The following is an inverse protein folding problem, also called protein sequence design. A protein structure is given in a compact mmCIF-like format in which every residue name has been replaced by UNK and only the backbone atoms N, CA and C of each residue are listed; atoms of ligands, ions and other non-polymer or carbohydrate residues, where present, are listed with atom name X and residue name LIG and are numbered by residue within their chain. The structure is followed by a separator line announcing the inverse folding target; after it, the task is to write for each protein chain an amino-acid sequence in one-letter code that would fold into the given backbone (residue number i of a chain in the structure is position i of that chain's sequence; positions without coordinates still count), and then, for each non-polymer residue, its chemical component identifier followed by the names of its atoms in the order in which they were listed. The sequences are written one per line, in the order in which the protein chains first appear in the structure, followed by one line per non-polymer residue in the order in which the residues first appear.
data_IF_728290190747
#
_entry.id   IF_728290190747
#
_cell.length_a   1.000
_cell.length_b   1.000
_cell.length_c   1.000
_cell.angle_alpha   90.00
_cell.angle_beta   90.00
_cell.angle_gamma   90.00
#
_symmetry.space_group_name_H-M   'P 1'
#
loop_
_entity.id
_entity.type
_entity.pdbx_description
1 polymer ?
#
# COMPACT_ATOMS: atom_id res chain seq x y z
N UNK A 1 54.44 19.44 13.95
CA UNK A 1 55.20 18.64 13.69
C UNK A 1 55.24 17.29 13.45
N UNK A 2 54.42 16.48 13.38
CA UNK A 2 54.42 15.37 11.91
C UNK A 2 54.27 14.38 12.60
N UNK A 3 53.75 13.45 11.62
CA UNK A 3 52.66 13.20 10.94
C UNK A 3 51.55 12.53 11.18
N UNK A 4 50.34 12.52 10.11
CA UNK A 4 49.57 11.41 9.91
C UNK A 4 49.81 10.52 9.54
N UNK A 5 49.25 9.29 10.12
CA UNK A 5 49.08 8.30 8.52
C UNK A 5 48.36 6.55 8.85
N UNK A 6 47.20 6.70 9.02
CA UNK A 6 46.84 5.52 8.12
C UNK A 6 45.23 5.02 8.23
N UNK A 7 44.89 4.98 7.05
CA UNK A 7 43.37 3.65 7.29
C UNK A 7 42.62 4.50 6.63
N UNK A 8 41.66 5.67 6.32
CA UNK A 8 40.70 5.92 5.45
C UNK A 8 40.74 4.62 4.40
N UNK A 9 39.95 3.29 4.35
CA UNK A 9 39.56 2.69 3.38
C UNK A 9 38.91 3.23 2.39
N UNK A 10 38.93 3.72 1.17
CA UNK A 10 37.79 4.40 0.69
C UNK A 10 37.41 3.26 0.12
N UNK A 11 35.68 3.12 -0.29
CA UNK A 11 35.24 2.39 -0.91
C UNK A 11 34.99 2.79 -2.34
N UNK A 12 35.89 2.03 -3.04
CA UNK A 12 36.93 2.71 -4.58
C UNK A 12 35.73 1.87 -5.23
N UNK A 13 34.23 2.74 -5.30
CA UNK A 13 33.22 2.03 -6.09
C UNK A 13 33.69 3.08 -7.35
N UNK A 14 33.65 1.93 -8.43
CA UNK A 14 34.45 2.21 -9.81
C UNK A 14 33.37 2.86 -10.35
N UNK A 15 33.96 4.00 -10.83
CA UNK A 15 33.83 5.22 -11.81
C UNK A 15 32.67 4.17 -13.20
N UNK A 16 33.68 3.03 -13.48
CA UNK A 16 32.68 2.88 -14.58
C UNK A 16 31.26 2.48 -14.52
N UNK A 17 30.82 1.81 -13.23
CA UNK A 17 29.91 1.27 -13.07
C UNK A 17 28.28 2.44 -13.04
N UNK A 18 28.87 3.70 -11.85
CA UNK A 18 28.07 5.10 -12.02
C UNK A 18 27.83 5.30 -13.59
N UNK A 19 28.91 4.99 -14.55
CA UNK A 19 28.93 5.56 -16.31
C UNK A 19 27.95 5.07 -16.53
N UNK A 20 27.94 3.57 -16.48
CA UNK A 20 27.27 2.51 -17.39
C UNK A 20 25.45 3.03 -17.04
N UNK A 21 25.19 3.27 -15.55
CA UNK A 21 23.59 3.51 -15.08
C UNK A 21 23.24 4.78 -15.82
N UNK A 22 24.57 6.14 -15.64
CA UNK A 22 24.16 7.37 -15.95
C UNK A 22 23.87 7.27 -17.65
N UNK A 23 24.76 6.40 -18.37
CA UNK A 23 24.25 5.81 -19.77
C UNK A 23 22.77 5.45 -19.78
N UNK A 24 22.48 4.44 -19.31
CA UNK A 24 21.11 3.88 -19.06
C UNK A 24 19.84 5.01 -19.09
N UNK A 25 20.01 5.70 -17.86
CA UNK A 25 19.36 7.01 -17.57
C UNK A 25 19.09 8.28 -18.90
N UNK A 26 20.27 8.54 -19.66
CA UNK A 26 20.46 9.12 -21.03
C UNK A 26 19.40 8.61 -21.83
N UNK A 27 20.10 7.06 -21.75
CA UNK A 27 19.46 6.34 -23.19
C UNK A 27 17.77 6.47 -23.10
N UNK A 28 17.05 6.55 -21.45
CA UNK A 28 15.66 6.27 -21.45
C UNK A 28 14.55 7.89 -21.51
N UNK A 29 15.66 8.90 -21.54
CA UNK A 29 15.19 10.53 -21.91
C UNK A 29 15.37 10.25 -22.81
N UNK A 30 15.93 9.94 -23.85
CA UNK A 30 15.93 10.19 -25.69
C UNK A 30 15.12 9.18 -26.38
N UNK A 31 15.00 8.51 -25.66
CA UNK A 31 13.02 7.23 -26.32
C UNK A 31 12.77 7.96 -25.88
N UNK A 32 12.27 9.09 -24.48
CA UNK A 32 11.16 9.67 -24.31
C UNK A 32 10.79 11.06 -25.23
N UNK A 33 12.15 11.72 -25.56
CA UNK A 33 12.22 12.56 -26.56
C UNK A 33 11.75 12.35 -28.26
N UNK A 34 12.56 11.35 -28.28
CA UNK A 34 12.12 11.19 -29.56
C UNK A 34 10.69 10.12 -30.06
N UNK A 35 10.28 10.05 -28.73
CA UNK A 35 8.66 8.99 -29.03
C UNK A 35 7.47 10.54 -29.03
N UNK A 36 7.93 11.71 -28.66
CA UNK A 36 7.21 12.97 -28.44
C UNK A 36 7.10 13.97 -29.94
N UNK A 37 8.09 13.86 -30.95
CA UNK A 37 8.30 14.40 -32.05
C UNK A 37 7.67 13.77 -33.25
N UNK A 38 6.82 12.58 -33.01
CA UNK A 38 6.65 12.12 -34.11
C UNK A 38 4.71 12.46 -34.64
N UNK A 39 4.25 13.36 -33.83
CA UNK A 39 2.77 13.99 -33.97
C UNK A 39 2.71 15.37 -34.16
N UNK A 40 3.44 15.87 -35.12
CA UNK A 40 3.29 17.50 -35.35
C UNK A 40 4.20 17.28 -36.81
N UNK A 41 2.89 18.22 -37.97
CA UNK A 41 3.28 18.65 -39.05
C UNK A 41 2.81 17.75 -40.52
N UNK A 42 1.56 17.56 -41.24
CA UNK A 42 1.60 17.75 -42.69
C UNK A 42 0.86 19.07 -43.04
N UNK A 43 1.81 20.54 -43.14
CA UNK A 43 1.18 21.55 -43.71
C UNK A 43 1.94 21.33 -45.05
N UNK A 44 0.84 20.92 -45.93
CA UNK A 44 1.48 21.27 -47.21
C UNK A 44 0.88 22.61 -47.61
N UNK A 45 2.32 22.84 -48.08
CA UNK A 45 3.05 23.87 -49.42
C UNK A 45 2.37 23.98 -50.53
N UNK A 46 1.86 25.43 -51.16
CA UNK A 46 1.13 24.91 -52.58
C UNK A 46 1.75 26.57 -53.19
N UNK A 47 3.28 26.42 -53.12
CA UNK A 47 2.91 27.94 -54.47
C UNK A 47 2.42 27.93 -55.29
N UNK A 48 2.56 29.55 -55.89
CA UNK A 48 2.05 30.25 -57.16
C UNK A 48 2.24 29.41 -58.40
N UNK A 49 0.88 29.49 -58.96
CA UNK A 49 1.15 29.02 -60.45
C UNK A 49 0.00 30.65 -61.01
N UNK A 50 0.36 31.65 -61.49
CA UNK A 50 -0.30 32.47 -62.32
C UNK A 50 -0.38 31.69 -63.50
N UNK A 51 -1.56 31.31 -63.25
CA UNK A 51 -1.84 31.24 -65.43
C UNK A 51 -3.13 32.33 -65.77
N UNK A 52 -2.25 33.09 -66.67
CA UNK A 52 -3.20 34.10 -67.29
C UNK A 52 -4.16 33.70 -68.40
N UNK A 53 -5.27 34.27 -68.19
CA UNK A 53 -6.53 34.09 -69.37
C UNK A 53 -7.34 35.14 -69.15
N UNK A 54 -6.82 36.22 -69.95
CA UNK A 54 -7.46 36.68 -71.04
C UNK A 54 -9.04 37.19 -71.18
N UNK A 55 -9.49 38.69 -71.32
CA UNK A 55 -10.45 39.12 -72.09
C UNK A 55 -12.07 38.71 -71.35
N UNK A 56 -12.94 38.95 -70.86
CA UNK A 56 -14.22 38.98 -71.55
C UNK A 56 -14.82 39.29 -72.82
N UNK A 57 -15.57 39.12 -73.27
CA UNK A 57 -16.41 39.67 -74.38
C UNK A 57 -17.58 39.97 -73.80
N UNK A 58 -18.14 40.84 -73.65
CA UNK A 58 -19.51 41.49 -73.41
C UNK A 58 -20.73 40.96 -74.62
N UNK A 59 -22.13 40.76 -73.87
CA UNK A 59 -23.14 41.14 -74.69
C UNK A 59 -24.07 39.42 -74.89
N UNK A 60 -25.02 39.57 -74.04
CA UNK A 60 -26.49 39.77 -74.78
C UNK A 60 -27.54 39.94 -72.97
N UNK A 61 -28.40 40.82 -73.91
CA UNK A 61 -29.54 41.05 -72.60
C UNK A 61 -30.69 40.11 -73.32
N UNK A 62 -31.16 39.87 -72.84
CA UNK A 62 -32.71 38.72 -73.39
C UNK A 62 -33.08 38.42 -71.80
N UNK A 63 -34.31 39.03 -71.68
CA UNK A 63 -35.88 38.48 -71.49
C UNK A 63 -36.16 38.20 -69.89
N UNK A 64 -36.99 38.11 -69.08
CA UNK A 64 -37.66 38.02 -68.13
C UNK A 64 -38.06 36.57 -68.32
N UNK A 65 -37.59 36.15 -67.51
CA UNK A 65 -38.37 34.98 -66.33
C UNK A 65 -38.14 34.68 -64.96
N UNK A 66 -39.15 34.32 -64.84
CA UNK A 66 -39.25 34.54 -63.05
C UNK A 66 -38.91 33.24 -63.20
N UNK A 67 -37.84 33.10 -62.44
CA UNK A 67 -36.89 31.91 -61.52
C UNK A 67 -36.71 32.70 -60.03
N UNK A 68 -37.49 32.09 -59.05
CA UNK A 68 -37.43 32.67 -57.49
C UNK A 68 -36.44 31.54 -57.45
N UNK A 69 -35.23 31.14 -56.94
CA UNK A 69 -34.78 30.24 -56.21
C UNK A 69 -35.47 29.76 -54.88
N UNK A 70 -36.34 29.23 -54.45
CA UNK A 70 -36.97 28.74 -53.36
C UNK A 70 -35.46 28.80 -52.33
N UNK A 71 -34.63 29.32 -51.70
CA UNK A 71 -33.51 29.14 -50.83
C UNK A 71 -33.96 27.76 -50.18
N UNK A 72 -33.01 27.01 -50.02
CA UNK A 72 -33.64 25.46 -49.28
C UNK A 72 -33.02 25.91 -47.97
N UNK A 73 -33.57 26.03 -47.06
CA UNK A 73 -33.32 26.05 -45.55
C UNK A 73 -31.97 25.14 -44.50
N UNK A 74 -30.79 26.52 -45.38
CA UNK A 74 -29.60 25.93 -44.42
C UNK A 74 -29.27 25.88 -43.01
N UNK A 75 -30.32 26.82 -42.35
CA UNK A 75 -30.39 26.93 -40.98
C UNK A 75 -30.43 25.89 -40.44
N UNK A 76 -31.82 25.14 -40.86
CA UNK A 76 -32.40 23.54 -40.19
C UNK A 76 -31.17 22.34 -39.83
N UNK A 77 -30.24 22.44 -40.75
CA UNK A 77 -29.33 21.21 -41.49
C UNK A 77 -28.13 22.02 -40.19
N UNK A 78 -27.49 23.42 -40.07
CA UNK A 78 -26.56 23.69 -39.27
C UNK A 78 -26.93 23.72 -37.60
N UNK A 79 -28.41 23.65 -37.51
CA UNK A 79 -28.63 23.12 -36.33
C UNK A 79 -28.58 22.00 -35.78
N UNK A 80 -29.21 20.87 -36.83
CA UNK A 80 -29.02 19.13 -36.52
C UNK A 80 -27.51 19.17 -36.23
N UNK A 81 -26.45 19.37 -36.95
CA UNK A 81 -24.92 19.30 -36.80
C UNK A 81 -24.96 20.06 -35.44
N UNK A 82 -24.83 20.77 -35.25
CA UNK A 82 -24.95 21.53 -33.51
C UNK A 82 -25.06 20.64 -32.68
N UNK A 83 -26.99 20.41 -32.58
CA UNK A 83 -27.20 19.28 -31.73
C UNK A 83 -26.69 17.87 -31.61
N UNK A 84 -26.27 17.71 -32.63
CA UNK A 84 -25.32 15.95 -33.14
C UNK A 84 -23.87 16.14 -32.09
N UNK A 85 -23.20 16.98 -32.57
CA UNK A 85 -21.59 17.18 -31.91
C UNK A 85 -22.06 17.74 -30.35
N UNK A 86 -22.48 18.39 -29.73
CA UNK A 86 -23.02 18.46 -28.64
C UNK A 86 -23.57 17.42 -27.59
N UNK A 87 -24.85 16.84 -28.46
CA UNK A 87 -24.78 15.07 -27.97
C UNK A 87 -23.78 14.18 -27.65
N UNK A 88 -23.11 14.35 -28.76
CA UNK A 88 -21.67 13.86 -28.90
C UNK A 88 -20.97 13.54 -27.79
N UNK A 89 -20.37 15.50 -27.59
CA UNK A 89 -19.58 15.66 -26.67
C UNK A 89 -20.03 15.37 -25.33
N UNK A 90 -21.50 15.66 -24.94
CA UNK A 90 -21.99 14.90 -23.43
C UNK A 90 -22.18 13.78 -23.50
N UNK A 91 -22.15 13.01 -23.97
CA UNK A 91 -21.81 11.72 -24.19
C UNK A 91 -20.80 11.10 -23.84
N UNK A 92 -19.63 11.92 -24.45
CA UNK A 92 -18.25 11.71 -24.61
C UNK A 92 -17.90 12.03 -22.91
N UNK A 93 -18.15 12.86 -22.29
CA UNK A 93 -17.67 13.72 -20.99
C UNK A 93 -18.45 12.77 -19.78
N UNK A 94 -19.81 12.47 -20.46
CA UNK A 94 -20.58 11.52 -19.09
C UNK A 94 -19.79 10.04 -19.02
N UNK A 95 -19.31 9.45 -20.22
CA UNK A 95 -18.83 7.91 -20.17
C UNK A 95 -17.19 8.66 -19.29
N UNK A 96 -16.29 9.20 -19.95
CA UNK A 96 -15.22 9.48 -19.10
C UNK A 96 -15.09 9.73 -17.61
N UNK A 97 -16.15 10.62 -17.23
CA UNK A 97 -16.60 10.94 -15.09
C UNK A 97 -16.51 9.70 -15.37
N UNK A 98 -18.02 8.70 -15.53
CA UNK A 98 -18.06 7.31 -15.36
C UNK A 98 -16.87 6.77 -15.32
N UNK A 99 -16.05 6.22 -16.17
CA UNK A 99 -15.13 5.62 -15.96
C UNK A 99 -13.80 5.98 -14.67
N UNK A 100 -14.06 7.27 -14.85
CA UNK A 100 -12.98 7.81 -13.73
C UNK A 100 -13.25 7.46 -12.06
N UNK A 101 -15.03 7.90 -12.53
CA UNK A 101 -15.20 7.38 -10.72
C UNK A 101 -15.30 5.70 -10.81
N UNK A 102 -15.35 5.13 -11.59
CA UNK A 102 -15.06 3.47 -11.19
C UNK A 102 -13.59 3.18 -10.53
N UNK A 103 -12.73 3.69 -11.26
CA UNK A 103 -11.20 3.31 -11.11
C UNK A 103 -10.88 4.10 -9.78
N UNK A 104 -11.70 5.25 -9.65
CA UNK A 104 -11.26 5.69 -8.42
C UNK A 104 -11.72 4.72 -6.59
N UNK A 105 -13.07 4.51 -7.13
CA UNK A 105 -13.80 3.29 -5.97
C UNK A 105 -12.95 2.01 -6.05
N UNK A 106 -12.24 1.21 -7.21
CA UNK A 106 -11.48 0.24 -7.12
C UNK A 106 -10.11 0.28 -6.35
N UNK A 107 -9.33 1.57 -6.64
CA UNK A 107 -8.31 1.86 -6.19
C UNK A 107 -8.70 2.07 -4.62
N UNK A 108 -9.78 2.76 -3.89
CA UNK A 108 -10.09 2.74 -2.55
C UNK A 108 -10.16 1.82 -1.61
N UNK A 109 -11.03 0.59 -2.32
CA UNK A 109 -11.39 -0.55 -1.60
C UNK A 109 -10.52 -1.44 -1.80
N UNK A 110 -9.65 -1.76 -3.23
CA UNK A 110 -8.65 -3.00 -2.76
C UNK A 110 -7.33 -2.27 -2.51
N UNK A 111 -7.01 -0.91 -2.65
CA UNK A 111 -5.17 -0.59 -2.22
C UNK A 111 -5.57 0.13 -0.41
N UNK A 112 -6.45 0.93 -0.69
CA UNK A 112 -6.38 2.16 0.52
C UNK A 112 -7.08 1.08 1.70
N UNK A 113 -8.18 0.38 1.19
CA UNK A 113 -8.68 -0.10 2.89
C UNK A 113 -7.82 -1.07 3.35
N UNK A 114 -7.30 -2.02 2.97
CA UNK A 114 -6.50 -2.86 3.73
C UNK A 114 -5.52 -2.48 4.69
N UNK A 115 -4.77 -1.55 3.40
CA UNK A 115 -3.19 -1.05 4.15
C UNK A 115 -3.57 -0.33 5.30
N UNK A 116 -4.85 0.51 5.55
CA UNK A 116 -4.81 1.19 6.80
C UNK A 116 -5.27 -0.08 8.02
N UNK A 117 -6.12 -0.92 7.39
CA UNK A 117 -6.57 -1.99 8.76
C UNK A 117 -5.09 -2.61 8.80
N UNK A 118 -4.19 -2.65 8.03
CA UNK A 118 -2.94 -3.82 8.81
C UNK A 118 -2.31 -2.69 9.39
N UNK A 119 -2.09 -1.40 9.39
CA UNK A 119 -1.23 -0.31 9.89
C UNK A 119 -1.80 -0.20 11.22
N UNK A 120 -3.07 -0.21 11.36
CA UNK A 120 -3.81 0.20 12.69
C UNK A 120 -3.42 -1.19 13.91
N UNK A 121 -3.64 -2.22 13.21
CA UNK A 121 -3.29 -3.85 13.64
C UNK A 121 -1.46 -3.03 13.92
N UNK A 122 -0.90 -3.09 12.94
CA UNK A 122 0.43 -3.40 13.04
C UNK A 122 0.71 -2.28 14.89
N UNK A 123 0.21 -1.10 14.24
CA UNK A 123 0.33 -0.23 15.89
C UNK A 123 -0.19 -0.90 17.08
N UNK A 124 -1.06 -1.12 17.15
CA UNK A 124 -1.70 -1.75 18.77
C UNK A 124 -0.70 -3.21 18.73
N UNK A 125 -0.15 -3.74 18.32
CA UNK A 125 0.57 -5.00 18.05
C UNK A 125 2.38 -4.37 17.88
N UNK A 126 2.50 -3.74 18.34
CA UNK A 126 3.68 -2.73 17.89
C UNK A 126 4.56 -3.90 16.84
N UNK A 127 4.45 -4.31 15.94
CA UNK A 127 4.97 -4.50 14.50
C UNK A 127 5.31 -3.52 13.65
N UNK A 128 6.39 -3.52 12.99
CA UNK A 128 6.76 -3.10 12.01
C UNK A 128 6.34 -3.92 10.79
N UNK A 129 5.67 -3.07 9.88
CA UNK A 129 4.98 -3.43 8.12
C UNK A 129 6.38 -3.00 7.29
N UNK A 130 6.42 -4.01 6.54
CA UNK A 130 7.59 -3.63 5.60
C UNK A 130 6.40 -3.89 4.03
N UNK A 131 6.40 -3.26 3.24
CA UNK A 131 5.54 -3.07 1.78
C UNK A 131 6.63 -3.71 1.07
N UNK A 132 6.26 -4.94 -0.07
CA UNK A 132 7.45 -4.73 -1.10
C UNK A 132 6.65 -5.06 -2.39
N UNK A 133 7.02 -4.14 -3.22
CA UNK A 133 6.69 -3.58 -4.55
C UNK A 133 6.20 -4.72 -5.71
N UNK A 134 7.59 -6.10 -5.44
CA UNK A 134 7.93 -7.40 -6.10
C UNK A 134 8.29 -8.36 -5.35
N UNK A 135 8.12 -9.50 -5.88
CA UNK A 135 8.75 -10.79 -4.80
C UNK A 135 10.54 -10.51 -5.17
N UNK A 136 11.08 -10.03 -5.86
CA UNK A 136 12.20 -9.54 -6.11
C UNK A 136 13.41 -8.60 -4.96
N UNK A 137 12.37 -7.55 -4.41
CA UNK A 137 12.44 -6.40 -3.50
C UNK A 137 12.36 -7.00 -2.39
N UNK A 138 11.26 -8.17 -2.26
CA UNK A 138 11.32 -8.67 -0.55
C UNK A 138 12.23 -9.54 -0.34
N UNK A 139 12.61 -10.58 -1.60
CA UNK A 139 14.51 -10.95 -1.23
C UNK A 139 14.94 -10.13 -0.90
N UNK A 140 15.56 -8.64 -1.40
CA UNK A 140 16.74 -7.84 -0.96
C UNK A 140 16.53 -7.24 0.43
N UNK A 141 15.24 -6.99 0.91
CA UNK A 141 14.81 -6.66 2.55
C UNK A 141 15.68 -7.48 3.05
N UNK A 142 14.79 -8.83 2.91
CA UNK A 142 14.97 -10.17 3.83
C UNK A 142 16.78 -10.42 3.48
N UNK A 143 17.45 -10.36 2.58
CA UNK A 143 18.79 -10.58 2.58
C UNK A 143 19.44 -9.29 3.63
N UNK A 144 19.16 -7.95 3.26
CA UNK A 144 19.97 -6.82 4.20
C UNK A 144 19.16 -7.04 5.80
N UNK A 145 17.77 -7.48 6.18
CA UNK A 145 17.78 -7.73 7.44
C UNK A 145 18.55 -8.97 7.61
N UNK A 146 18.89 -9.52 6.90
CA UNK A 146 19.70 -10.99 7.60
C UNK A 146 21.05 -10.17 7.74
N UNK A 147 21.93 -9.85 6.77
CA UNK A 147 23.21 -9.25 7.22
C UNK A 147 23.00 -8.34 8.34
N UNK A 148 22.29 -7.50 8.63
CA UNK A 148 22.34 -6.12 9.68
C UNK A 148 22.39 -7.04 10.90
N UNK A 149 21.16 -8.26 10.91
CA UNK A 149 20.99 -9.35 11.95
C UNK A 149 22.39 -9.92 12.60
N UNK A 150 22.97 -10.37 11.32
CA UNK A 150 24.72 -10.93 11.19
C UNK A 150 25.90 -10.02 11.78
N UNK A 151 25.66 -8.59 11.51
CA UNK A 151 26.37 -7.93 11.52
C UNK A 151 27.02 -7.33 12.86
N UNK A 152 25.67 -7.19 13.76
CA UNK A 152 25.71 -6.60 14.76
C UNK A 152 25.81 -7.88 16.27
N UNK A 153 26.74 -7.47 17.01
CA UNK A 153 26.99 -8.96 18.10
C UNK A 153 25.81 -8.65 18.97
N UNK A 154 25.32 -7.65 19.45
CA UNK A 154 24.01 -7.25 20.28
C UNK A 154 22.33 -8.16 18.90
N UNK A 155 22.52 -7.63 18.22
CA UNK A 155 21.39 -8.39 17.22
C UNK A 155 21.87 -9.55 16.99
N UNK A 156 23.35 -10.07 17.22
CA UNK A 156 23.21 -11.88 17.27
C UNK A 156 22.29 -12.40 18.69
N UNK A 157 22.67 -11.29 19.98
CA UNK A 157 22.38 -11.58 21.10
C UNK A 157 20.86 -11.37 21.14
N UNK A 158 20.37 -10.21 20.02
CA UNK A 158 19.20 -10.08 20.37
C UNK A 158 18.25 -11.31 19.51
N UNK A 159 18.01 -11.03 18.18
CA UNK A 159 17.81 -12.34 17.44
C UNK A 159 18.16 -13.27 18.16
N UNK A 160 19.33 -14.05 18.56
CA UNK A 160 19.42 -15.23 19.38
C UNK A 160 18.35 -15.07 20.73
N UNK A 161 18.13 -14.15 21.03
CA UNK A 161 17.25 -13.86 22.63
C UNK A 161 15.94 -13.79 21.67
N UNK A 162 15.58 -13.63 21.01
CA UNK A 162 14.18 -13.68 19.67
C UNK A 162 13.86 -14.88 19.65
N UNK A 163 14.65 -15.69 19.01
CA UNK A 163 14.47 -17.37 18.55
C UNK A 163 14.81 -18.08 19.73
N UNK A 164 15.47 -17.80 20.55
CA UNK A 164 15.54 -18.90 22.29
C UNK A 164 15.55 -17.87 22.70
N UNK A 165 15.51 -16.71 23.27
CA UNK A 165 14.82 -16.44 24.45
C UNK A 165 13.17 -15.55 24.25
N UNK A 166 12.45 -16.56 23.01
CA UNK A 166 11.01 -16.31 23.49
C UNK A 166 10.41 -17.80 24.46
N UNK A 167 10.85 -18.79 24.30
CA UNK A 167 10.33 -19.82 25.07
C UNK A 167 10.67 -19.35 26.47
N UNK A 168 11.10 -19.09 27.33
CA UNK A 168 11.09 -19.08 28.51
C UNK A 168 10.08 -17.66 29.18
N UNK A 169 10.06 -16.36 28.39
CA UNK A 169 9.39 -15.67 28.40
C UNK A 169 7.74 -15.71 28.15
N UNK A 170 7.72 -16.55 26.40
CA UNK A 170 6.62 -17.14 26.12
C UNK A 170 6.02 -18.19 27.04
N UNK A 171 6.75 -18.92 28.01
CA UNK A 171 6.18 -20.01 28.54
C UNK A 171 5.67 -19.11 29.45
N UNK A 172 6.11 -18.39 30.34
CA UNK A 172 5.63 -17.91 31.48
C UNK A 172 4.42 -16.73 30.82
N UNK A 173 4.35 -16.05 30.02
CA UNK A 173 3.35 -15.11 29.68
C UNK A 173 2.32 -16.40 29.29
N UNK A 174 2.51 -17.70 28.41
CA UNK A 174 1.70 -18.36 28.39
C UNK A 174 1.21 -18.87 29.32
N UNK A 175 1.83 -19.04 30.94
CA UNK A 175 1.23 -19.61 32.24
C UNK A 175 0.36 -18.82 32.52
N UNK A 176 0.65 -17.26 32.38
CA UNK A 176 -0.36 -16.21 33.01
C UNK A 176 -1.58 -16.29 31.93
N UNK A 177 -1.55 -16.30 30.64
CA UNK A 177 -2.64 -16.55 29.90
C UNK A 177 -3.61 -17.33 29.89
N UNK A 178 -3.02 -18.66 30.86
CA UNK A 178 -4.00 -19.97 30.54
C UNK A 178 -4.15 -19.68 32.54
N UNK A 179 -3.87 -18.78 33.42
CA UNK A 179 -4.51 -18.12 34.18
C UNK A 179 -5.54 -17.40 34.42
N UNK A 180 -5.04 -16.48 33.36
CA UNK A 180 -5.87 -15.11 33.02
C UNK A 180 -7.11 -15.52 32.50
N UNK A 181 -7.17 -16.90 31.73
CA UNK A 181 -8.54 -17.42 31.43
C UNK A 181 -9.42 -17.64 32.53
N UNK A 182 -9.41 -18.01 33.37
CA UNK A 182 -10.18 -17.88 34.68
C UNK A 182 -10.79 -16.24 34.87
N UNK A 183 -12.39 -16.24 34.87
CA UNK A 183 -12.55 -14.73 35.36
C UNK A 183 -12.46 -14.10 36.44
N UNK A 184 -11.94 -14.44 37.23
CA UNK A 184 -11.67 -13.92 38.92
C UNK A 184 -10.28 -13.50 38.81
N UNK A 185 -9.39 -13.93 37.59
CA UNK A 185 -7.90 -13.39 37.89
C UNK A 185 -7.07 -12.81 37.20
N UNK A 186 -6.58 -11.86 37.62
CA UNK A 186 -5.69 -10.81 37.19
C UNK A 186 -4.49 -11.42 36.32
N UNK A 187 -3.51 -10.62 35.82
CA UNK A 187 -2.09 -10.95 35.27
C UNK A 187 -1.29 -10.72 36.91
N UNK A 188 -1.86 -9.76 37.47
CA UNK A 188 -0.89 -9.87 38.96
C UNK A 188 -1.03 -10.63 39.50
N UNK A 189 -2.68 -11.38 39.81
CA UNK A 189 -2.34 -12.64 40.77
C UNK A 189 -1.90 -13.76 39.51
N UNK A 190 -1.82 -13.93 38.73
CA UNK A 190 -0.83 -14.87 38.34
C UNK A 190 0.09 -15.45 38.36
N UNK A 191 1.21 -13.94 38.12
CA UNK A 191 2.51 -13.96 38.57
C UNK A 191 2.74 -14.05 39.92
N UNK A 192 1.71 -13.93 41.57
CA UNK A 192 1.73 -14.61 42.43
C UNK A 192 1.98 -15.60 42.45
N UNK A 193 0.92 -16.47 42.04
CA UNK A 193 0.89 -17.81 41.86
C UNK A 193 1.81 -18.58 41.76
N UNK A 194 2.23 -18.34 40.73
CA UNK A 194 2.95 -18.39 39.70
C UNK A 194 4.82 -18.77 40.58
N UNK A 195 4.82 -17.42 41.71
CA UNK A 195 5.80 -17.22 42.43
C UNK A 195 5.76 -18.16 43.20
N UNK A 196 4.49 -18.35 43.62
CA UNK A 196 4.91 -19.36 44.89
C UNK A 196 4.47 -20.75 44.90
N UNK A 197 4.09 -21.19 43.83
CA UNK A 197 4.02 -22.56 43.21
C UNK A 197 4.92 -23.15 42.42
N UNK A 198 5.55 -22.29 41.13
CA UNK A 198 6.44 -22.47 40.86
C UNK A 198 5.71 -22.87 39.33
N UNK A 199 4.50 -24.07 39.09
CA UNK A 199 3.85 -24.47 37.86
C UNK A 199 3.12 -24.41 38.00
N UNK A 200 1.83 -24.31 36.51
CA UNK A 200 0.33 -24.49 36.94
C UNK A 200 0.57 -25.63 37.00
N UNK A 201 0.87 -27.02 37.01
CA UNK A 201 0.47 -27.95 37.32
C UNK A 201 0.36 -28.18 39.11
N UNK A 202 1.31 -27.31 39.64
CA UNK A 202 1.67 -27.89 41.16
C UNK A 202 0.27 -26.40 41.86
N UNK A 203 -0.32 -25.90 41.18
CA UNK A 203 -1.30 -24.71 41.01
C UNK A 203 -2.86 -25.60 41.22
N UNK A 204 -2.20 -26.25 40.27
CA UNK A 204 -3.73 -27.28 40.03
C UNK A 204 -3.50 -28.46 41.20
N UNK A 205 -2.62 -28.93 41.35
CA UNK A 205 -2.59 -30.09 42.38
C UNK A 205 -2.82 -30.05 43.94
N UNK A 206 -2.34 -28.51 44.01
CA UNK A 206 -1.68 -28.43 45.48
C UNK A 206 -2.20 -27.36 45.78
N UNK A 207 -3.33 -26.31 45.31
CA UNK A 207 -4.52 -25.22 45.41
C UNK A 207 -5.15 -25.09 46.52
N UNK A 208 -5.35 -25.89 48.09
CA UNK A 208 -6.39 -26.36 48.43
C UNK A 208 -7.01 -24.77 49.04
N UNK A 209 -8.03 -24.62 49.59
CA UNK A 209 -8.52 -22.94 49.65
C UNK A 209 -7.96 -22.37 50.76
N UNK A 210 -6.93 -23.36 51.49
CA UNK A 210 -6.35 -22.76 52.86
C UNK A 210 -5.00 -22.10 52.19
N UNK A 211 -4.43 -22.96 51.75
CA UNK A 211 -3.01 -22.33 50.65
C UNK A 211 -3.13 -21.64 49.70
N UNK A 212 -4.36 -21.57 48.95
CA UNK A 212 -4.42 -19.88 48.07
C UNK A 212 -4.52 -18.91 49.00
N UNK A 213 -5.63 -18.58 50.28
CA UNK A 213 -5.57 -17.62 51.13
C UNK A 213 -4.00 -17.11 51.71
N UNK A 214 -2.96 -18.21 51.64
CA UNK A 214 -1.90 -17.92 51.87
C UNK A 214 -1.14 -16.84 50.68
N UNK A 215 -1.29 -16.58 49.78
CA UNK A 215 -1.23 -15.81 48.37
C UNK A 215 -1.60 -14.50 48.91
N UNK A 216 -0.67 -13.31 48.81
CA UNK A 216 -0.41 -12.11 49.31
C UNK A 216 -1.68 -11.32 47.69
N UNK A 217 -2.38 -10.92 48.55
CA UNK A 217 -3.26 -10.06 47.91
C UNK A 217 -4.66 -10.83 47.29
N UNK A 218 -4.57 -12.32 47.21
CA UNK A 218 -6.20 -12.90 46.66
C UNK A 218 -7.35 -13.14 47.61
N UNK A 219 -8.01 -12.37 47.28
CA UNK A 219 -9.09 -12.24 48.47
C UNK A 219 -9.89 -13.82 48.07
N UNK A 220 -10.72 -13.63 49.16
CA UNK A 220 -11.46 -14.98 48.89
C UNK A 220 -12.35 -15.58 48.05
N UNK A 221 -13.02 -14.56 47.53
CA UNK A 221 -13.77 -14.04 46.33
C UNK A 221 -13.12 -14.98 45.29
N UNK A 222 -12.08 -14.51 45.05
CA UNK A 222 -11.05 -14.93 43.98
C UNK A 222 -10.92 -16.35 43.92
N UNK A 223 -10.25 -16.97 45.54
CA UNK A 223 -9.85 -18.10 45.95
C UNK A 223 -11.26 -19.27 45.81
N UNK A 224 -12.45 -18.50 46.12
CA UNK A 224 -13.76 -19.55 45.56
C UNK A 224 -13.91 -19.55 44.03
N UNK A 225 -13.41 -18.53 43.48
CA UNK A 225 -13.87 -18.78 41.81
C UNK A 225 -12.49 -19.43 41.26
N UNK A 226 -11.68 -19.70 41.81
CA UNK A 226 -10.26 -20.34 41.45
C UNK A 226 -10.47 -21.86 41.56
N UNK A 227 -10.63 -22.39 42.85
CA UNK A 227 -10.93 -23.83 43.57
C UNK A 227 -12.20 -24.06 42.53
N UNK A 228 -13.53 -22.96 42.26
CA UNK A 228 -14.93 -23.97 41.22
C UNK A 228 -14.33 -24.36 39.94
N UNK A 229 -13.42 -22.84 39.57
CA UNK A 229 -12.83 -22.97 37.96
C UNK A 229 -11.96 -24.72 37.41
N UNK A 230 -11.40 -25.10 39.31
CA UNK A 230 -10.47 -26.11 38.98
C UNK A 230 -10.92 -27.28 38.83
N UNK A 231 -11.76 -27.38 40.13
CA UNK A 231 -12.60 -28.75 40.81
C UNK A 231 -14.03 -28.77 40.65
N UNK A 232 -14.77 -27.45 40.36
CA UNK A 232 -15.69 -27.22 40.01
C UNK A 232 -16.01 -28.72 38.87
N UNK A 233 -17.42 -29.32 38.89
CA UNK A 233 -17.96 -30.50 37.98
C UNK A 233 -17.78 -29.31 36.11
N UNK A 234 -17.89 -30.26 35.46
CA UNK A 234 -18.12 -30.17 34.45
C UNK A 234 -19.72 -30.20 33.61
N UNK A 235 -20.29 -29.26 33.96
CA UNK A 235 -21.53 -29.28 33.74
C UNK A 235 -21.83 -28.86 32.47
N UNK A 236 -22.26 -29.75 31.76
CA UNK A 236 -23.13 -29.23 29.77
C UNK A 236 -24.37 -28.22 30.38
N UNK A 237 -24.21 -27.07 29.79
CA UNK A 237 -25.40 -26.61 29.44
C UNK A 237 -26.30 -27.22 28.39
N UNK A 238 -27.51 -27.77 29.14
CA UNK A 238 -28.61 -27.88 28.44
C UNK A 238 -29.62 -26.99 27.71
#
# INVERSE_FOLDING_TARGET
MDNNDKTAKEINMDSSSMASVLAAVGRMRDEFENGSSALTNQDTDMSHKRQKVESAPACFKTSRLNYQPECPSWNHTYIYIYIYIYIYIYIYIYIYIYIYIYIYIYIYIYLHAPLVELNKFAIRNSLTLLVAHSNIEGATYLNNLRAVASSSTTARASVGKLIAGKEAQTALEGAIGSLKSIRAINTRDSQRLLAQFGSIRDVVLHADASALENVDGLGPRKVDSLVDALRGEFMLKE
#
